data_IF_389802531090
#
_entry.id   IF_389802531090
#
_cell.length_a   1.000
_cell.length_b   1.000
_cell.length_c   1.000
_cell.angle_alpha   90.00
_cell.angle_beta   90.00
_cell.angle_gamma   90.00
#
_symmetry.space_group_name_H-M   'P 1'
#
loop_
_entity.id
_entity.type
_entity.pdbx_description
1 polymer ?
#
# COMPACT_ATOMS: atom_id res chain seq x y z
N UNK A 1 19.44 -16.03 17.51
CA UNK A 1 18.17 -17.61 16.91
C UNK A 1 17.18 -16.69 17.44
N UNK A 2 16.39 -16.38 18.50
CA UNK A 2 15.45 -15.65 18.45
C UNK A 2 14.76 -14.61 17.79
N UNK A 3 15.50 -13.80 17.13
CA UNK A 3 15.01 -12.17 15.90
C UNK A 3 14.70 -12.97 14.80
N UNK A 4 15.13 -14.02 14.44
CA UNK A 4 14.80 -14.67 13.30
C UNK A 4 13.48 -15.08 13.18
N UNK A 5 12.83 -16.19 14.04
CA UNK A 5 11.70 -16.66 14.40
C UNK A 5 10.88 -15.51 14.75
N UNK A 6 10.81 -14.65 15.15
CA UNK A 6 9.86 -13.63 15.54
C UNK A 6 9.40 -12.54 14.11
N UNK A 7 10.67 -12.77 13.33
CA UNK A 7 10.45 -11.96 11.94
C UNK A 7 9.51 -12.91 10.99
N UNK A 8 9.72 -14.05 10.88
CA UNK A 8 9.12 -15.03 10.29
C UNK A 8 8.05 -15.00 10.64
N UNK A 9 7.49 -15.12 11.86
CA UNK A 9 6.10 -15.28 12.39
C UNK A 9 5.56 -13.64 12.10
N UNK A 10 6.11 -12.78 12.56
CA UNK A 10 5.15 -11.60 12.20
C UNK A 10 4.83 -11.80 10.15
N UNK A 11 5.97 -11.89 9.88
CA UNK A 11 5.55 -11.91 8.19
C UNK A 11 4.54 -12.98 7.55
N UNK A 12 4.56 -14.17 8.47
CA UNK A 12 3.40 -15.01 7.90
C UNK A 12 2.03 -14.48 8.48
N UNK A 13 1.76 -14.24 9.60
CA UNK A 13 0.68 -13.33 10.18
C UNK A 13 0.10 -11.88 9.26
N UNK A 14 1.18 -11.23 9.12
CA UNK A 14 1.04 -10.05 8.04
C UNK A 14 0.60 -10.57 6.62
N UNK A 15 1.04 -11.52 6.45
CA UNK A 15 1.01 -11.97 4.92
C UNK A 15 -0.73 -12.59 4.73
N UNK A 16 -0.87 -13.59 5.50
CA UNK A 16 -2.50 -13.70 6.32
C UNK A 16 -3.70 -12.49 6.58
N UNK A 17 -3.26 -11.86 7.14
CA UNK A 17 -3.94 -10.54 7.24
C UNK A 17 -4.34 -9.81 6.50
N UNK A 18 -3.20 -9.46 5.13
CA UNK A 18 -3.41 -8.67 3.67
C UNK A 18 -4.32 -9.84 2.88
N UNK A 19 -4.64 -10.88 2.94
CA UNK A 19 -5.21 -11.71 2.14
C UNK A 19 -6.93 -12.01 2.69
N UNK A 20 -7.26 -11.98 4.35
CA UNK A 20 -8.33 -11.28 4.67
C UNK A 20 -8.76 -10.32 3.79
N UNK A 21 -7.97 -9.39 4.64
CA UNK A 21 -8.39 -7.89 3.98
C UNK A 21 -8.35 -7.74 2.65
N UNK A 22 -8.25 -8.44 1.59
CA UNK A 22 -8.42 -8.39 -0.15
C UNK A 22 -9.95 -9.09 -0.74
N UNK A 23 -10.42 -10.01 0.32
CA UNK A 23 -11.49 -10.76 0.45
C UNK A 23 -12.80 -9.69 0.90
N UNK A 24 -12.26 -8.56 1.67
CA UNK A 24 -13.32 -7.78 1.97
C UNK A 24 -13.42 -6.52 1.22
N UNK A 25 -11.72 -6.02 0.75
CA UNK A 25 -11.79 -5.35 -0.59
C UNK A 25 -10.59 -5.42 -1.78
N UNK A 26 -11.51 -6.51 -2.64
CA UNK A 26 -10.66 -7.07 -3.43
C UNK A 26 -10.06 -5.66 -4.54
N UNK A 27 -10.71 -4.60 -4.66
CA UNK A 27 -10.62 -3.63 -5.71
C UNK A 27 -9.01 -3.31 -5.26
N UNK A 28 -8.76 -2.95 -3.86
CA UNK A 28 -7.05 -2.84 -3.43
C UNK A 28 -5.84 -3.96 -3.68
N UNK A 29 -6.37 -5.25 -4.24
CA UNK A 29 -5.40 -6.10 -4.68
C UNK A 29 -4.27 -5.92 -3.65
N UNK A 30 -4.97 -6.15 -1.87
CA UNK A 30 -4.12 -6.08 -0.62
C UNK A 30 -3.09 -7.50 -1.00
N UNK A 31 -4.06 -8.62 -1.43
CA UNK A 31 -3.20 -10.20 -1.64
C UNK A 31 -1.47 -9.94 -2.17
N UNK A 32 -2.00 -9.05 -3.86
CA UNK A 32 -0.39 -8.64 -4.46
C UNK A 32 0.02 -7.73 -3.61
N UNK A 33 -0.05 -6.18 -3.44
CA UNK A 33 0.73 -5.26 -2.73
C UNK A 33 0.78 -5.73 -1.71
N UNK A 34 0.22 -6.36 -0.62
CA UNK A 34 0.69 -6.53 0.68
C UNK A 34 0.49 -5.07 1.40
N UNK A 35 -0.32 -4.22 0.95
CA UNK A 35 -0.59 -2.74 1.29
C UNK A 35 0.61 -1.73 1.11
N UNK A 36 1.62 -2.35 -0.10
CA UNK A 36 2.80 -1.23 -0.69
C UNK A 36 1.44 -0.06 -1.60
N UNK A 37 1.91 1.27 -1.28
CA UNK A 37 1.35 2.13 -2.59
C UNK A 37 1.96 1.83 -3.87
N UNK A 38 1.87 0.87 -4.47
CA UNK A 38 2.02 0.30 -6.07
C UNK A 38 0.78 0.92 -6.99
N UNK A 39 1.07 1.21 -8.43
CA UNK A 39 0.34 2.30 -9.16
C UNK A 39 -1.08 1.56 -9.01
N UNK A 40 -1.37 0.17 -9.30
CA UNK A 40 -2.67 -0.46 -8.82
C UNK A 40 -3.23 0.20 -7.55
N UNK A 41 -2.58 -0.39 -6.24
CA UNK A 41 -3.15 0.86 -5.31
C UNK A 41 -3.30 1.80 -5.23
N UNK A 42 -2.82 2.93 -5.77
CA UNK A 42 -2.73 4.28 -5.73
C UNK A 42 -4.12 4.61 -6.72
N UNK A 43 -4.37 4.03 -7.89
CA UNK A 43 -5.75 3.74 -8.85
C UNK A 43 -6.34 3.82 -8.17
N UNK A 44 -6.49 2.34 -7.47
CA UNK A 44 -7.81 2.03 -6.52
C UNK A 44 -8.23 2.98 -5.52
N UNK A 45 -7.03 3.71 -4.56
CA UNK A 45 -7.42 4.50 -3.88
C UNK A 45 -8.06 6.59 -4.51
N UNK A 46 -7.67 6.46 -5.71
CA UNK A 46 -7.91 7.74 -6.52
C UNK A 46 -9.47 7.18 -7.05
N UNK A 47 -9.46 5.73 -7.09
CA UNK A 47 -11.14 5.67 -7.72
C UNK A 47 -12.44 5.97 -6.66
N UNK A 48 -11.96 4.42 -5.55
CA UNK A 48 -12.24 4.05 -4.47
C UNK A 48 -12.54 4.59 -2.95
N UNK A 49 -11.76 5.44 -2.99
CA UNK A 49 -11.13 6.40 -1.82
C UNK A 49 -10.23 5.61 -0.40
N UNK A 50 -9.81 6.18 -0.01
CA UNK A 50 -9.24 5.50 1.65
C UNK A 50 -10.27 4.23 2.45
N UNK A 51 -9.67 3.49 3.03
CA UNK A 51 -10.45 2.65 3.82
C UNK A 51 -10.36 2.74 5.10
N UNK A 52 -10.31 2.02 6.24
CA UNK A 52 -9.94 2.01 7.71
C UNK A 52 -8.55 1.32 8.08
N UNK A 53 -7.99 0.48 6.99
CA UNK A 53 -6.94 -0.09 7.30
C UNK A 53 -6.00 0.70 6.41
N UNK A 54 -6.11 2.25 5.86
CA UNK A 54 -4.92 2.58 5.42
C UNK A 54 -4.33 3.48 6.54
N UNK A 55 -3.23 3.93 6.07
CA UNK A 55 -2.31 5.11 7.43
C UNK A 55 -2.73 5.91 6.83
N UNK A 56 -3.75 6.64 7.62
CA UNK A 56 -3.59 7.98 7.50
C UNK A 56 -2.30 9.44 7.42
N UNK A 57 -1.81 8.88 8.54
CA UNK A 57 -0.40 9.27 8.42
C UNK A 57 0.57 9.62 7.28
N UNK A 58 0.25 8.82 6.34
CA UNK A 58 1.29 8.40 5.16
C UNK A 58 0.66 9.04 4.25
N UNK A 59 1.37 9.19 3.83
CA UNK A 59 1.01 10.05 2.12
C UNK A 59 0.36 9.14 0.94
N UNK A 60 -0.46 8.99 0.74
CA UNK A 60 -1.14 7.75 0.40
C UNK A 60 -1.25 8.05 -1.28
N UNK A 61 -1.78 9.37 -1.48
CA UNK A 61 -1.05 10.09 -2.71
C UNK A 61 -0.02 10.54 -3.04
N UNK A 62 0.82 10.80 -4.06
CA UNK A 62 2.31 11.35 -4.46
C UNK A 62 1.17 12.84 -5.07
N UNK A 63 1.87 13.87 -3.78
CA UNK A 63 1.71 15.23 -4.21
C UNK A 63 2.50 15.13 -5.21
N UNK A 64 2.27 15.16 -6.40
CA UNK A 64 3.50 15.35 -7.80
C UNK A 64 3.24 16.75 -8.13
N UNK A 65 4.36 17.41 -7.45
CA UNK A 65 4.97 18.96 -7.88
C UNK A 65 5.31 18.83 -9.46
N UNK A 66 4.97 18.78 -10.13
CA UNK A 66 5.48 19.24 -11.70
C UNK A 66 6.40 20.07 -11.36
N UNK A 67 7.62 19.62 -11.34
CA UNK A 67 8.79 20.22 -11.89
C UNK A 67 8.69 20.90 -13.46
N UNK A 68 8.15 22.52 -13.69
CA UNK A 68 8.60 23.22 -14.58
C UNK A 68 9.97 23.66 -14.89
N UNK A 69 10.68 22.15 -15.57
CA UNK A 69 11.72 22.32 -15.83
C UNK A 69 11.65 23.22 -17.04
N UNK A 70 11.69 24.74 -16.90
CA UNK A 70 12.38 25.82 -17.78
C UNK A 70 13.23 25.24 -18.94
N UNK A 71 12.96 24.59 -19.86
CA UNK A 71 13.63 24.03 -20.98
C UNK A 71 14.36 25.79 -21.10
N UNK A 72 15.29 25.75 -20.62
CA UNK A 72 16.43 27.39 -21.03
C UNK A 72 16.99 26.66 -22.52
N UNK A 73 16.30 27.37 -23.61
CA UNK A 73 16.83 27.67 -24.56
C UNK A 73 18.29 26.97 -25.06
#
# INVERSE_FOLDING_TARGET
MSIATASILAKTYRDEYMEIIHEEYPIYNWKKNKGYPTKEHREAIRKYGITKYHRKSFKLLPEQLELELIKRR
#
